data_IF_850547091750
#
_entry.id   IF_850547091750
#
_cell.length_a   1.000
_cell.length_b   1.000
_cell.length_c   1.000
_cell.angle_alpha   90.00
_cell.angle_beta   90.00
_cell.angle_gamma   90.00
#
_symmetry.space_group_name_H-M   'P 1'
#
loop_
_entity.id
_entity.type
_entity.pdbx_description
1 polymer ?
#
# COMPACT_ATOMS: atom_id res chain seq x y z
N UNK A 1 -12.05 -17.04 -2.01
CA UNK A 1 -10.94 -16.26 -2.05
C UNK A 1 -10.93 -15.76 0.24
N UNK A 2 -9.80 -16.46 0.82
CA UNK A 2 -10.07 -16.69 2.14
C UNK A 2 -9.91 -14.80 2.61
N UNK A 3 -10.52 -14.32 2.94
CA UNK A 3 -10.38 -12.73 3.46
C UNK A 3 -9.74 -12.27 4.64
N UNK A 4 -8.54 -12.97 4.79
CA UNK A 4 -7.32 -12.88 5.74
C UNK A 4 -6.11 -12.36 5.31
N UNK A 5 -5.88 -11.26 5.94
CA UNK A 5 -4.41 -11.00 5.39
C UNK A 5 -3.05 -11.72 5.38
N UNK A 6 -2.73 -12.23 4.34
CA UNK A 6 -1.63 -13.50 4.45
C UNK A 6 -0.37 -13.24 5.27
N UNK A 7 0.34 -14.05 6.20
CA UNK A 7 1.10 -13.69 6.89
C UNK A 7 2.48 -13.92 6.19
N UNK A 8 3.08 -12.84 6.44
CA UNK A 8 5.08 -13.04 5.92
C UNK A 8 5.67 -13.13 6.81
N UNK A 9 7.16 -13.86 6.45
CA UNK A 9 7.77 -13.79 7.50
C UNK A 9 9.09 -12.51 7.32
N UNK A 10 9.70 -12.42 8.10
CA UNK A 10 10.86 -11.16 8.76
C UNK A 10 11.61 -11.03 7.37
N UNK A 11 12.51 -12.29 7.30
CA UNK A 11 13.30 -12.39 5.85
C UNK A 11 12.44 -11.93 4.37
N UNK A 12 11.42 -12.70 4.08
CA UNK A 12 10.30 -12.41 3.17
C UNK A 12 10.23 -11.26 3.08
N UNK A 13 9.78 -10.18 4.40
CA UNK A 13 9.21 -9.24 4.25
C UNK A 13 10.30 -7.87 3.93
N UNK A 14 11.76 -8.65 4.49
CA UNK A 14 13.06 -7.34 3.93
C UNK A 14 13.36 -7.45 2.92
N UNK A 15 13.39 -9.07 2.59
CA UNK A 15 13.53 -9.28 0.57
C UNK A 15 12.64 -8.34 0.04
N UNK A 16 11.52 -8.25 -0.06
CA UNK A 16 10.30 -7.82 -0.10
C UNK A 16 10.40 -6.52 -0.49
N UNK A 17 10.75 -5.86 0.69
CA UNK A 17 11.00 -4.50 1.24
C UNK A 17 11.79 -3.47 0.44
N UNK A 18 12.93 -4.43 0.26
CA UNK A 18 14.38 -3.86 -0.75
C UNK A 18 13.87 -3.53 -1.60
N UNK A 19 12.85 -4.24 -2.77
CA UNK A 19 12.68 -4.17 -3.95
C UNK A 19 11.43 -3.66 -4.74
N UNK A 20 10.45 -3.80 -3.90
CA UNK A 20 9.17 -2.98 -4.10
C UNK A 20 9.13 -1.88 -3.09
N UNK A 21 8.75 -0.82 -3.47
CA UNK A 21 8.94 0.28 -2.51
C UNK A 21 8.02 1.25 -2.44
N UNK A 22 6.51 1.61 -1.85
CA UNK A 22 6.01 2.49 -1.64
C UNK A 22 6.11 3.99 -2.55
N UNK A 23 5.40 4.13 -3.17
CA UNK A 23 4.86 5.81 -4.09
C UNK A 23 4.23 6.39 -3.54
N UNK A 24 4.00 7.86 -4.06
CA UNK A 24 3.11 8.25 -3.73
C UNK A 24 2.59 9.63 -4.67
N UNK A 25 1.32 10.16 -5.20
CA UNK A 25 1.38 10.94 -5.93
C UNK A 25 1.90 12.85 -5.06
N UNK A 26 2.71 13.89 -5.53
CA UNK A 26 2.82 14.62 -4.63
C UNK A 26 2.61 15.89 -5.90
N UNK A 27 1.81 16.66 -5.33
CA UNK A 27 1.53 18.22 -5.87
C UNK A 27 1.57 19.49 -4.70
N UNK A 28 2.17 20.49 -5.30
CA UNK A 28 2.65 21.15 -4.67
C UNK A 28 3.17 21.27 -2.90
N UNK A 29 3.60 19.95 -2.89
CA UNK A 29 4.54 19.60 -2.08
C UNK A 29 3.13 18.71 -0.79
N UNK A 30 2.30 18.28 -0.90
CA UNK A 30 1.27 17.44 -0.62
C UNK A 30 0.81 16.47 -1.39
N UNK A 31 0.47 15.20 -0.39
CA UNK A 31 -0.23 14.07 -0.90
C UNK A 31 -1.30 14.16 -1.63
N UNK A 32 -1.42 13.54 -2.62
CA UNK A 32 -2.78 13.31 -3.46
C UNK A 32 -2.92 12.48 -4.44
N UNK A 33 -3.82 12.73 -5.94
CA UNK A 33 -4.28 11.93 -6.72
C UNK A 33 -3.35 11.94 -8.00
N UNK A 34 -2.82 13.11 -7.92
CA UNK A 34 -2.23 13.62 -9.20
C UNK A 34 -0.80 14.57 -8.70
N UNK A 35 0.33 14.19 -10.01
CA UNK A 35 1.28 15.57 -9.64
C UNK A 35 2.70 14.62 -9.93
N UNK A 36 3.87 14.79 -9.48
CA UNK A 36 4.75 13.88 -9.77
C UNK A 36 5.04 12.65 -8.91
N UNK A 37 5.08 11.47 -9.21
CA UNK A 37 4.92 10.39 -8.50
C UNK A 37 6.82 9.80 -7.56
N UNK A 38 6.69 9.82 -6.58
CA UNK A 38 7.77 10.01 -5.38
C UNK A 38 7.78 8.57 -4.84
N UNK A 39 9.02 8.17 -4.32
CA UNK A 39 9.25 6.82 -3.09
C UNK A 39 8.92 7.75 -2.12
N UNK A 40 8.36 6.86 -1.28
CA UNK A 40 8.81 7.06 -0.06
C UNK A 40 9.61 5.84 0.83
N UNK A 41 9.98 6.74 1.68
CA UNK A 41 11.43 6.11 3.01
C UNK A 41 12.04 7.08 3.52
N UNK A 42 12.88 6.65 4.48
CA UNK A 42 13.17 5.27 4.80
C UNK A 42 11.93 4.70 5.53
N UNK A 43 11.37 3.69 6.03
CA UNK A 43 10.72 3.21 6.97
C UNK A 43 10.62 2.50 7.84
N UNK A 44 10.91 2.75 8.84
CA UNK A 44 11.19 2.36 10.18
C UNK A 44 10.95 1.09 10.97
N UNK A 45 9.41 0.58 10.85
CA UNK A 45 8.64 0.11 11.11
C UNK A 45 7.48 -0.31 9.98
N UNK A 46 8.42 -1.61 9.45
CA UNK A 46 7.57 -2.25 7.92
C UNK A 46 5.60 -2.58 8.69
N UNK A 47 5.41 -3.01 9.54
CA UNK A 47 4.08 -3.66 10.52
C UNK A 47 3.44 -2.80 11.18
N UNK A 48 4.09 -1.70 11.97
CA UNK A 48 3.71 -1.04 12.73
C UNK A 48 2.84 0.50 12.16
N UNK A 49 3.34 0.63 11.33
CA UNK A 49 3.88 2.26 10.86
C UNK A 49 2.65 2.48 9.53
N UNK A 50 1.66 3.33 9.58
CA UNK A 50 1.33 3.91 8.07
C UNK A 50 2.26 4.44 6.82
N UNK A 51 2.50 3.92 6.04
CA UNK A 51 3.27 4.50 5.23
C UNK A 51 2.63 6.12 4.64
N UNK A 52 1.84 6.29 5.10
CA UNK A 52 0.74 7.26 4.41
C UNK A 52 0.44 8.85 5.45
N UNK A 53 0.58 8.22 6.75
CA UNK A 53 0.52 9.56 7.49
C UNK A 53 1.06 10.47 7.96
N UNK A 54 2.49 10.72 8.04
CA UNK A 54 3.15 11.64 7.96
C UNK A 54 4.49 10.69 7.18
N UNK A 55 4.43 10.41 5.41
CA UNK A 55 5.44 9.95 4.41
C UNK A 55 7.14 11.12 4.17
N UNK A 56 7.90 10.38 4.47
CA UNK A 56 9.81 11.27 3.97
C UNK A 56 9.23 11.24 2.69
N UNK A 57 9.08 12.03 1.72
CA UNK A 57 9.11 12.19 0.87
C UNK A 57 10.72 11.94 0.17
N UNK A 58 10.94 10.85 -1.12
CA UNK A 58 12.25 10.89 -1.23
C UNK A 58 12.19 11.08 -2.81
N UNK A 59 13.10 10.74 -3.53
CA UNK A 59 13.38 11.37 -5.30
C UNK A 59 12.19 10.60 -5.86
N UNK A 60 12.23 11.52 -7.20
CA UNK A 60 10.89 11.31 -8.16
C UNK A 60 11.25 9.99 -8.66
N UNK A 61 10.27 9.15 -8.83
CA UNK A 61 9.65 7.49 -8.94
C UNK A 61 9.98 7.82 -10.85
N UNK A 62 11.01 8.20 -11.50
CA UNK A 62 10.76 8.56 -12.87
C UNK A 62 11.26 6.58 -13.38
N UNK A 63 9.81 6.80 -14.53
CA UNK A 63 9.97 5.81 -15.21
C UNK A 63 9.30 4.74 -15.15
N UNK A 64 8.15 4.61 -14.37
CA UNK A 64 7.41 3.37 -13.71
C UNK A 64 5.90 3.21 -14.37
N UNK A 65 5.88 2.03 -14.77
CA UNK A 65 4.41 1.84 -15.93
C UNK A 65 4.11 0.83 -14.75
N UNK A 66 2.40 1.13 -14.80
CA UNK A 66 1.46 0.35 -13.82
C UNK A 66 1.09 -1.09 -14.48
N UNK A 67 1.71 -1.91 -14.21
CA UNK A 67 1.34 -3.62 -14.27
C UNK A 67 0.12 -4.12 -14.00
N UNK A 68 -0.84 -3.72 -12.56
CA UNK A 68 -1.82 -4.24 -12.20
C UNK A 68 -2.49 -3.05 -10.65
N UNK A 69 -3.27 -3.69 -11.11
CA UNK A 69 -4.35 -3.21 -9.38
C UNK A 69 -4.83 -4.61 -9.33
N UNK A 70 -4.85 -4.18 -7.29
CA UNK A 70 -4.88 -5.50 -6.67
C UNK A 70 -5.62 -5.22 -5.79
N UNK A 71 -6.53 -6.06 -5.32
CA UNK A 71 -7.45 -5.41 -3.35
C UNK A 71 -6.12 -6.21 -2.63
N UNK A 72 -6.42 -5.22 -1.95
CA UNK A 72 -5.84 -5.61 -0.51
C UNK A 72 -6.35 -5.01 0.66
N UNK A 73 -6.14 -6.04 1.71
CA UNK A 73 -7.10 -5.39 3.14
C UNK A 73 -6.11 -4.82 3.80
N UNK A 74 -6.21 -4.24 5.09
CA UNK A 74 -5.85 -3.67 5.70
C UNK A 74 -6.03 -3.79 7.16
N UNK A 75 -5.45 -3.93 8.41
CA UNK A 75 -6.18 -3.97 9.65
C UNK A 75 -6.23 -2.54 10.43
N UNK A 76 -6.81 -2.38 11.29
CA UNK A 76 -7.50 -1.29 11.73
C UNK A 76 -7.68 -1.51 13.36
N UNK A 77 -6.49 -0.22 14.46
CA UNK A 77 -6.61 -0.45 15.39
C UNK A 77 -8.59 0.39 16.14
N UNK A 78 -8.62 0.89 15.01
CA UNK A 78 -9.75 2.05 15.39
C UNK A 78 -11.03 2.02 14.09
N UNK A 79 -11.66 1.68 13.99
CA UNK A 79 -12.49 1.39 12.96
C UNK A 79 -12.72 2.47 11.83
N UNK A 80 -12.67 3.66 12.33
CA UNK A 80 -12.22 5.20 11.53
C UNK A 80 -10.67 5.45 10.81
N UNK A 81 -9.67 4.88 11.17
CA UNK A 81 -8.56 4.96 11.14
C UNK A 81 -7.79 3.98 10.13
N UNK A 82 -7.58 4.26 8.72
CA UNK A 82 -7.22 3.48 8.08
C UNK A 82 -5.75 3.60 7.84
N UNK A 83 -4.66 2.52 8.64
CA UNK A 83 -3.50 2.26 8.73
C UNK A 83 -2.50 1.32 7.54
N UNK A 84 -3.03 1.71 6.23
CA UNK A 84 -2.30 0.45 5.46
C UNK A 84 -0.22 0.56 6.08
N UNK A 85 0.34 -0.60 6.05
CA UNK A 85 1.41 -1.00 6.49
C UNK A 85 2.11 -1.77 5.30
N UNK A 86 3.39 -1.20 5.43
CA UNK A 86 4.13 -1.84 3.63
C UNK A 86 3.56 -3.66 3.96
N UNK A 87 3.88 -4.00 5.24
CA UNK A 87 3.60 -5.72 5.36
C UNK A 87 2.89 -6.40 4.91
N UNK A 88 1.53 -5.57 4.94
CA UNK A 88 0.15 -5.85 4.87
C UNK A 88 0.21 -6.26 3.42
N UNK A 89 0.70 -4.83 2.49
CA UNK A 89 0.72 -4.71 1.00
C UNK A 89 1.64 -5.59 0.47
N UNK A 90 2.53 -6.21 0.86
CA UNK A 90 3.71 -6.88 0.41
C UNK A 90 3.31 -8.30 0.38
N UNK A 91 2.56 -8.67 2.03
CA UNK A 91 2.02 -10.02 2.34
C UNK A 91 0.69 -10.52 1.03
N UNK A 92 0.27 -9.33 0.37
CA UNK A 92 -0.81 -9.58 -0.48
C UNK A 92 -0.51 -9.57 -2.25
N UNK A 93 0.72 -8.67 -2.53
CA UNK A 93 1.19 -9.35 -3.96
C UNK A 93 1.02 -10.47 -4.42
N UNK A 94 0.15 -10.90 -5.69
CA UNK A 94 0.50 -11.94 -5.63
C UNK A 94 1.72 -12.72 -6.49
N UNK A 95 2.15 -14.01 -6.41
CA UNK A 95 3.28 -14.30 -7.05
C UNK A 95 3.70 -13.59 -8.32
N UNK A 96 2.63 -14.00 -9.52
CA UNK A 96 2.91 -13.56 -10.73
C UNK A 96 3.46 -12.11 -10.75
N UNK A 97 2.86 -11.05 -9.98
CA UNK A 97 3.51 -9.60 -10.07
C UNK A 97 4.75 -9.67 -9.05
N UNK A 98 4.86 -10.44 -8.16
CA UNK A 98 6.07 -10.35 -7.49
C UNK A 98 7.55 -9.83 -7.97
N UNK A 99 7.61 -10.77 -8.74
CA UNK A 99 8.89 -10.44 -9.50
C UNK A 99 8.84 -9.56 -9.92
N UNK A 100 8.14 -9.04 -11.05
CA UNK A 100 8.00 -7.61 -11.86
C UNK A 100 7.88 -6.07 -11.00
N UNK A 101 7.32 -6.24 -10.41
CA UNK A 101 7.25 -5.49 -8.97
C UNK A 101 7.96 -4.63 -8.65
N UNK A 102 8.50 -3.33 -8.88
CA UNK A 102 9.06 -2.39 -7.73
C UNK A 102 8.50 -1.72 -7.09
N UNK A 103 7.45 -1.09 -7.33
CA UNK A 103 7.21 0.12 -6.36
C UNK A 103 5.60 -0.58 -6.35
N UNK A 104 4.75 0.19 -5.26
CA UNK A 104 2.98 0.10 -5.43
C UNK A 104 2.56 1.70 -4.81
N UNK A 105 1.29 1.68 -5.36
CA UNK A 105 0.76 2.48 -4.48
C UNK A 105 -0.73 2.66 -4.23
N UNK A 106 -1.09 3.01 -3.15
CA UNK A 106 -3.15 3.35 -2.91
C UNK A 106 -3.14 4.16 -3.39
N UNK A 107 -4.42 3.78 -4.23
CA UNK A 107 -5.07 4.53 -5.08
C UNK A 107 -6.32 4.82 -4.44
N UNK A 108 -7.14 3.75 -3.96
CA UNK A 108 -8.51 3.47 -3.67
C UNK A 108 -8.48 3.23 -2.27
N UNK A 109 -8.97 3.96 -0.94
CA UNK A 109 -9.23 3.53 0.11
C UNK A 109 -10.13 4.67 1.00
N UNK A 110 -10.60 3.71 1.83
CA UNK A 110 -11.73 4.49 2.69
C UNK A 110 -10.95 5.80 3.36
N UNK A 111 -12.19 6.90 2.63
CA UNK A 111 -11.43 8.45 3.64
C UNK A 111 -12.72 8.59 4.74
N UNK A 112 -13.91 7.96 4.42
CA UNK A 112 -15.21 8.15 5.04
C UNK A 112 -15.75 7.02 5.96
N UNK A 113 -16.88 7.01 6.77
CA UNK A 113 -17.19 6.23 7.41
C UNK A 113 -18.73 5.48 6.17
N UNK A 114 -19.06 6.74 5.27
CA UNK A 114 -19.31 6.08 3.85
C UNK A 114 -18.87 4.96 2.88
N UNK A 115 -17.83 5.02 2.71
CA UNK A 115 -16.62 4.40 2.26
C UNK A 115 -16.59 3.22 2.80
N UNK A 116 -16.46 3.36 4.05
CA UNK A 116 -16.05 2.10 4.78
C UNK A 116 -17.21 1.11 4.73
N UNK A 117 -18.39 1.27 4.64
CA UNK A 117 -19.54 0.44 4.75
C UNK A 117 -19.68 -0.08 3.59
N UNK A 118 -19.56 0.46 2.25
CA UNK A 118 -18.94 -0.27 1.04
C UNK A 118 -18.74 -1.63 1.16
N UNK A 119 -17.84 -1.85 2.21
CA UNK A 119 -17.10 -3.55 2.68
C UNK A 119 -18.00 -4.04 3.81
N UNK A 120 -18.97 -3.62 4.26
CA UNK A 120 -19.78 -4.81 5.57
C UNK A 120 -18.90 -5.61 6.16
N UNK A 121 -18.67 -6.76 5.24
CA UNK A 121 -17.89 -7.86 5.48
C UNK A 121 -16.98 -7.91 5.97
N UNK A 122 -16.23 -7.30 5.34
CA UNK A 122 -14.80 -7.02 5.19
C UNK A 122 -14.24 -6.44 6.55
N UNK A 123 -15.30 -5.20 7.14
CA UNK A 123 -15.33 -4.17 8.00
C UNK A 123 -15.96 -5.18 9.23
N UNK A 124 -16.55 -6.47 8.90
CA UNK A 124 -16.86 -6.85 10.37
C UNK A 124 -15.69 -8.01 10.49
N UNK A 125 -14.84 -8.43 9.86
CA UNK A 125 -13.49 -9.14 10.00
C UNK A 125 -12.44 -7.91 10.62
N UNK A 126 -12.68 -6.96 11.02
CA UNK A 126 -11.13 -5.69 10.90
C UNK A 126 -10.52 -5.28 10.40
N UNK A 127 -11.21 -5.68 9.00
CA UNK A 127 -10.64 -4.83 7.70
C UNK A 127 -10.87 -3.80 7.01
N UNK A 128 -9.94 -2.94 6.68
CA UNK A 128 -10.39 -1.74 5.38
C UNK A 128 -9.68 -2.51 4.18
N UNK A 129 -10.75 -2.32 3.29
CA UNK A 129 -10.60 -2.38 1.74
C UNK A 129 -9.65 -1.31 0.62
N UNK A 130 -8.75 -2.01 0.35
CA UNK A 130 -8.19 -0.80 -0.74
C UNK A 130 -7.62 -1.27 -2.14
N UNK A 131 -7.56 -0.35 -2.73
CA UNK A 131 -7.06 -0.85 -4.57
C UNK A 131 -5.74 -0.32 -4.33
N UNK A 132 -4.51 -1.88 -4.46
CA UNK A 132 -3.43 -0.96 -4.60
C UNK A 132 -2.81 -1.06 -6.43
N UNK A 133 -2.31 -0.14 -6.49
CA UNK A 133 -1.45 -0.37 -8.13
C UNK A 133 -0.53 -1.23 -7.72
N UNK A 134 0.22 -1.45 -8.43
CA UNK A 134 1.43 -2.17 -9.00
C UNK A 134 2.60 -1.43 -10.24
N UNK A 135 3.81 -1.24 -9.70
CA UNK A 135 4.75 -0.61 -11.20
C UNK A 135 5.67 -1.91 -11.45
N UNK A 136 6.18 -1.77 -12.69
CA UNK A 136 7.25 -1.75 -12.95
C UNK A 136 8.04 -0.63 -13.44
N UNK A 137 9.64 -1.07 -13.88
CA UNK A 137 10.22 -0.26 -14.90
C UNK A 137 9.84 -0.08 -15.71
N UNK A 138 9.83 1.39 -16.90
CA UNK A 138 9.80 1.29 -18.39
C UNK A 138 10.74 0.32 -18.87
#
# INVERSE_FOLDING_TARGET
MSGRIPEISNERLAELAARIKPVVFVRYGKIGESGVLRYIGPISDLRGESFLWDPSLQEEAVGLIPVAEITTYHTFAFEGFFRPTIAEVLAQIPPKWVMDAIAFEIVEYPRSLEDMQKHPEMMRRGYHVATTRLYKKA
#
